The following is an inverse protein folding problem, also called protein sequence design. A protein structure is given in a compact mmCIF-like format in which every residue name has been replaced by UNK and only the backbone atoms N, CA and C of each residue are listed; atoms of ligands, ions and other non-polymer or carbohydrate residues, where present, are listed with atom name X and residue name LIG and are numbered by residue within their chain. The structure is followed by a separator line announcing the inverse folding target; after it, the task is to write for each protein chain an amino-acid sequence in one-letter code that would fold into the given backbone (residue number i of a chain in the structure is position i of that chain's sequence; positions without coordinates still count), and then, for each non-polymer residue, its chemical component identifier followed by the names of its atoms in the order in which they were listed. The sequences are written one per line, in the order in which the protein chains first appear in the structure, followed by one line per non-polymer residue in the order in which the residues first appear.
data_IF_627784740026
#
_entry.id   IF_627784740026
#
_cell.length_a   1.000
_cell.length_b   1.000
_cell.length_c   1.000
_cell.angle_alpha   90.00
_cell.angle_beta   90.00
_cell.angle_gamma   90.00
#
_symmetry.space_group_name_H-M   'P 1'
#
loop_
_entity.id
_entity.type
_entity.pdbx_description
1 polymer ?
#
# COMPACT_ATOMS: atom_id res chain seq x y z
N UNK A 1 -25.34 -10.95 3.51
CA UNK A 1 -25.33 -12.22 2.90
C UNK A 1 -24.46 -11.81 1.08
N UNK A 2 -23.26 -12.33 0.81
CA UNK A 2 -23.47 -13.29 -0.41
C UNK A 2 -22.64 -11.67 -1.19
N UNK A 3 -22.24 -10.86 -0.23
CA UNK A 3 -20.92 -9.69 -0.98
C UNK A 3 -19.99 -9.46 -0.37
N UNK A 4 -18.61 -9.69 -1.59
CA UNK A 4 -17.49 -9.49 -1.36
C UNK A 4 -16.97 -11.46 -1.08
N UNK A 5 -15.76 -10.88 -1.11
CA UNK A 5 -14.76 -12.02 -0.14
C UNK A 5 -13.48 -12.68 -1.42
N UNK A 6 -12.79 -13.57 -0.70
CA UNK A 6 -11.41 -13.96 -1.46
C UNK A 6 -11.60 -14.56 -2.93
N UNK A 7 -12.90 -15.34 -3.33
CA UNK A 7 -13.31 -15.97 -4.27
C UNK A 7 -13.80 -14.83 -5.03
N UNK A 8 -14.75 -14.29 -5.33
CA UNK A 8 -15.45 -13.37 -5.52
C UNK A 8 -13.90 -12.14 -6.29
N UNK A 9 -13.46 -11.95 -5.05
CA UNK A 9 -12.02 -11.23 -5.46
C UNK A 9 -11.03 -11.61 -6.52
N UNK A 10 -10.64 -13.16 -6.29
CA UNK A 10 -9.37 -13.86 -7.32
C UNK A 10 -10.47 -14.02 -8.59
N UNK A 11 -11.69 -14.17 -8.89
CA UNK A 11 -12.51 -14.38 -10.69
C UNK A 11 -12.41 -13.01 -10.64
N UNK A 12 -12.58 -11.82 -10.34
CA UNK A 12 -12.52 -10.38 -10.53
C UNK A 12 -10.82 -10.20 -11.02
N UNK A 13 -9.80 -10.21 -10.29
CA UNK A 13 -8.74 -10.11 -10.60
C UNK A 13 -7.95 -11.43 -11.42
N UNK A 14 -8.41 -12.45 -11.94
CA UNK A 14 -7.95 -13.08 -12.92
C UNK A 14 -8.90 -12.75 -14.76
N UNK A 15 -10.15 -12.72 -14.14
CA UNK A 15 -11.00 -11.70 -15.78
C UNK A 15 -10.22 -10.65 -16.01
N UNK A 16 -9.43 -9.53 -15.08
CA UNK A 16 -9.04 -8.67 -15.64
C UNK A 16 -6.91 -8.50 -15.76
N UNK A 17 -6.76 -10.02 -15.53
CA UNK A 17 -5.73 -10.41 -15.59
C UNK A 17 -5.53 -11.16 -17.42
N UNK A 18 -6.61 -11.84 -17.69
CA UNK A 18 -7.23 -12.01 -18.73
C UNK A 18 -7.46 -11.20 -19.94
N UNK A 19 -7.85 -10.16 -19.45
CA UNK A 19 -8.41 -8.98 -20.71
C UNK A 19 -7.33 -8.19 -21.02
N UNK A 20 -6.31 -7.94 -19.69
CA UNK A 20 -5.25 -7.01 -19.99
C UNK A 20 -3.78 -7.84 -20.35
N UNK A 21 -3.77 -9.14 -19.87
CA UNK A 21 -2.41 -9.54 -19.95
C UNK A 21 -1.38 -9.05 -18.66
N UNK A 22 -1.69 -10.49 -18.43
CA UNK A 22 -1.08 -10.98 -17.01
C UNK A 22 0.78 -9.68 -16.59
N UNK A 23 1.07 -9.41 -17.41
CA UNK A 23 2.52 -8.48 -18.08
C UNK A 23 2.03 -7.27 -18.03
N UNK A 24 1.16 -6.71 -17.92
CA UNK A 24 0.43 -5.26 -18.09
C UNK A 24 -0.45 -5.01 -16.38
N UNK A 25 -0.48 -6.36 -15.96
CA UNK A 25 -1.17 -5.70 -14.66
C UNK A 25 -0.16 -5.73 -13.40
N UNK A 26 -0.58 -5.09 -12.23
CA UNK A 26 0.00 -4.65 -11.28
C UNK A 26 -1.21 -4.82 -9.91
N UNK A 27 -1.25 -5.56 -8.89
CA UNK A 27 -2.10 -5.63 -8.18
C UNK A 27 -1.01 -4.93 -7.20
N UNK A 28 -2.15 -4.19 -6.32
CA UNK A 28 -1.34 -4.10 -5.05
C UNK A 28 -2.10 -3.38 -3.40
N UNK A 29 -1.79 -3.54 -2.34
CA UNK A 29 -2.73 -3.59 -1.46
C UNK A 29 -2.33 -1.72 -0.58
N UNK A 30 -3.33 -1.29 -0.16
CA UNK A 30 -2.64 0.00 0.44
C UNK A 30 -2.82 -0.46 1.80
N UNK A 31 -2.51 -1.33 2.28
CA UNK A 31 -2.72 -1.97 4.21
C UNK A 31 -4.10 -2.42 5.01
N UNK A 32 -4.04 -2.84 5.86
CA UNK A 32 -4.94 -2.87 6.83
C UNK A 32 -5.66 -4.79 5.91
N UNK A 33 -4.58 -5.49 5.65
CA UNK A 33 -4.73 -7.07 5.42
C UNK A 33 -4.97 -7.82 5.88
N UNK A 34 -4.53 -7.22 7.64
CA UNK A 34 -5.13 -8.33 8.66
C UNK A 34 -6.33 -7.57 9.55
N UNK A 35 -7.08 -8.50 10.42
CA UNK A 35 -8.27 -7.85 11.20
C UNK A 35 -8.97 -8.05 10.87
N UNK A 36 -10.30 -8.66 11.59
CA UNK A 36 -11.62 -8.24 10.89
C UNK A 36 -12.01 -9.21 10.68
N UNK A 37 -11.82 -10.36 10.93
CA UNK A 37 -12.36 -11.96 10.81
C UNK A 37 -12.02 -12.68 11.93
N UNK A 38 -12.81 -14.21 11.96
CA UNK A 38 -12.34 -14.84 13.12
C UNK A 38 -11.10 -15.77 12.66
N UNK A 39 -10.74 -15.49 11.24
CA UNK A 39 -9.83 -16.44 10.88
C UNK A 39 -8.46 -15.15 11.43
N UNK A 40 -8.43 -14.24 11.42
CA UNK A 40 -6.87 -13.26 12.12
C UNK A 40 -7.18 -13.81 13.81
N UNK A 41 -8.82 -14.08 14.16
CA UNK A 41 -8.44 -13.96 15.97
C UNK A 41 -7.86 -15.67 16.14
N UNK A 42 -8.08 -16.71 15.39
CA UNK A 42 -7.99 -18.32 15.76
C UNK A 42 -6.50 -18.12 14.82
N UNK A 43 -5.67 -17.57 13.69
CA UNK A 43 -4.82 -18.36 13.02
C UNK A 43 -3.78 -16.74 13.08
N UNK A 44 -3.77 -15.92 13.59
CA UNK A 44 -3.23 -14.59 13.85
C UNK A 44 -2.45 -14.12 12.77
N UNK A 45 -3.07 -14.20 11.47
CA UNK A 45 -3.09 -13.57 9.89
C UNK A 45 -2.55 -14.31 9.29
N UNK A 46 -2.14 -15.88 9.19
CA UNK A 46 -1.58 -16.48 8.35
C UNK A 46 -2.15 -16.59 7.28
N UNK A 47 -3.54 -16.54 7.20
CA UNK A 47 -4.32 -17.24 5.79
C UNK A 47 -4.46 -15.84 5.54
N UNK A 48 -4.57 -14.26 5.69
CA UNK A 48 -4.47 -12.92 4.93
C UNK A 48 -2.96 -13.24 4.06
N UNK A 49 -1.97 -13.49 4.86
CA UNK A 49 -0.55 -13.96 3.81
C UNK A 49 -1.13 -15.05 2.69
N UNK A 50 -1.43 -15.91 3.07
CA UNK A 50 -1.75 -17.35 2.22
C UNK A 50 -2.45 -16.58 0.92
N UNK A 51 -3.64 -15.79 0.94
CA UNK A 51 -4.22 -14.96 0.58
C UNK A 51 -3.83 -13.59 -0.86
N UNK A 52 -2.83 -13.47 0.02
CA UNK A 52 -2.24 -12.22 -0.58
C UNK A 52 -1.37 -13.19 -1.73
N UNK A 53 -0.56 -14.12 -1.30
CA UNK A 53 0.23 -14.96 -1.98
C UNK A 53 -0.51 -15.64 -3.11
N UNK A 54 -1.78 -15.64 -2.70
CA UNK A 54 -2.61 -16.81 -3.76
C UNK A 54 -2.84 -15.71 -4.92
N UNK A 55 -3.01 -14.77 -4.22
CA UNK A 55 -4.16 -13.53 -5.54
C UNK A 55 -2.95 -12.88 -5.95
N UNK A 56 -1.45 -13.01 -5.80
CA UNK A 56 -0.42 -12.74 -6.33
C UNK A 56 -0.10 -11.05 -6.45
N UNK A 57 -0.42 -11.20 -5.28
CA UNK A 57 0.28 -9.34 -4.95
C UNK A 57 1.28 -8.73 -5.25
N UNK A 58 1.61 -7.75 -6.05
CA UNK A 58 3.14 -7.69 -6.83
C UNK A 58 3.66 -6.62 -5.15
N UNK A 59 2.84 -5.53 -4.74
CA UNK A 59 3.65 -4.61 -3.56
C UNK A 59 2.36 -4.46 -2.61
N UNK A 60 2.65 -4.47 -1.45
CA UNK A 60 1.59 -3.65 -0.06
C UNK A 60 2.10 -3.30 0.42
N UNK A 61 1.60 -2.15 1.26
CA UNK A 61 1.93 -1.33 2.23
C UNK A 61 1.19 -1.61 3.86
N UNK A 62 2.32 -1.32 4.71
CA UNK A 62 1.45 -1.61 6.11
C UNK A 62 0.51 -0.96 6.14
N UNK A 63 -0.67 -1.09 7.22
CA UNK A 63 -1.46 -0.25 7.95
C UNK A 63 -1.33 -0.49 9.34
N UNK A 64 -2.05 0.41 10.02
CA UNK A 64 -2.06 -0.12 11.79
C UNK A 64 -2.76 -1.08 11.90
N UNK A 65 -3.39 -1.87 11.44
CA UNK A 65 -3.61 -3.30 11.90
C UNK A 65 -3.00 -4.69 11.69
N UNK A 66 -1.90 -4.36 10.75
CA UNK A 66 -0.50 -5.15 10.61
C UNK A 66 0.21 -5.49 11.93
N UNK A 67 0.16 -4.24 13.40
CA UNK A 67 0.66 -4.42 14.75
C UNK A 67 -0.19 -4.81 15.12
N UNK A 68 -1.23 -5.00 15.27
CA UNK A 68 -2.47 -5.80 16.79
C UNK A 68 -1.64 -6.73 17.26
N UNK A 69 -0.40 -7.72 16.80
CA UNK A 69 -0.19 -8.99 17.66
C UNK A 69 1.26 -8.45 17.58
N UNK A 70 1.51 -7.03 17.63
CA UNK A 70 2.98 -6.95 17.82
C UNK A 70 3.93 -7.00 16.80
N UNK A 71 5.11 -6.44 17.14
CA UNK A 71 5.97 -6.32 15.53
C UNK A 71 6.91 -8.30 15.84
N UNK A 72 7.04 -8.73 16.58
CA UNK A 72 7.34 -9.87 16.38
C UNK A 72 6.48 -10.93 15.68
N UNK A 73 5.35 -10.74 16.03
CA UNK A 73 4.47 -11.32 14.80
C UNK A 73 3.95 -11.19 13.77
N UNK A 74 4.48 -10.08 13.49
CA UNK A 74 4.19 -9.05 11.87
C UNK A 74 5.26 -9.73 11.19
N UNK A 75 6.54 -9.51 11.85
CA UNK A 75 7.94 -10.38 10.98
C UNK A 75 7.86 -11.05 11.03
N UNK A 76 6.93 -12.13 11.57
CA UNK A 76 7.05 -13.72 11.62
C UNK A 76 6.05 -13.99 10.17
N UNK A 77 4.95 -13.33 10.07
CA UNK A 77 3.85 -13.31 8.96
C UNK A 77 4.91 -13.00 7.79
N UNK A 78 5.42 -11.56 7.84
CA UNK A 78 5.90 -11.12 6.92
C UNK A 78 7.41 -11.93 5.77
N UNK A 79 7.76 -12.85 6.67
CA UNK A 79 8.42 -13.65 5.83
C UNK A 79 8.34 -15.05 5.08
N UNK A 80 6.58 -15.17 4.74
CA UNK A 80 6.06 -15.56 3.96
C UNK A 80 5.40 -15.18 3.15
N UNK A 81 5.59 -13.59 3.31
CA UNK A 81 4.41 -12.92 2.00
C UNK A 81 5.51 -12.45 1.19
N UNK A 82 5.34 -13.13 -0.19
CA UNK A 82 5.67 -12.93 -1.99
C UNK A 82 5.98 -11.65 -2.59
N UNK A 83 4.72 -11.09 -1.64
CA UNK A 83 4.73 -9.04 -2.08
C UNK A 83 5.85 -8.59 -1.53
N UNK A 84 6.47 -7.25 -2.28
CA UNK A 84 7.51 -6.81 -1.55
C UNK A 84 6.52 -5.65 -0.66
N UNK A 85 6.99 -5.32 0.46
CA UNK A 85 6.24 -4.60 1.52
C UNK A 85 7.26 -3.42 1.80
N UNK A 86 6.62 -2.49 1.64
CA UNK A 86 6.90 -0.85 1.53
C UNK A 86 6.16 -0.38 2.56
N UNK A 87 7.14 0.38 2.92
CA UNK A 87 6.91 1.44 4.40
C UNK A 87 7.93 2.33 4.58
N UNK A 88 7.73 3.77 3.72
CA UNK A 88 8.87 5.11 3.97
C UNK A 88 8.73 5.73 5.22
N UNK A 89 8.08 6.12 5.39
CA UNK A 89 7.64 6.80 6.73
C UNK A 89 8.10 6.89 8.45
N UNK A 90 8.99 4.93 8.35
CA UNK A 90 9.07 4.51 9.84
C UNK A 90 10.59 3.88 9.50
N UNK A 91 11.63 4.42 10.43
CA UNK A 91 12.71 3.92 10.58
C UNK A 91 12.36 2.08 11.35
N UNK A 92 12.53 1.52 10.48
CA UNK A 92 12.60 -0.27 10.86
C UNK A 92 13.94 -0.69 11.45
N UNK A 93 15.05 0.36 11.54
CA UNK A 93 16.63 -0.83 11.49
C UNK A 93 16.65 -1.53 12.73
N UNK A 94 16.17 -1.28 13.72
CA UNK A 94 16.31 -1.87 15.16
C UNK A 94 14.96 -2.59 15.49
N UNK A 95 14.18 -3.22 14.43
CA UNK A 95 13.28 -4.02 14.64
C UNK A 95 13.06 -5.49 14.10
N UNK A 96 12.85 -6.52 13.93
CA UNK A 96 12.91 -7.77 13.17
C UNK A 96 12.38 -7.20 11.37
N UNK A 97 11.89 -6.11 11.81
CA UNK A 97 11.26 -5.71 10.51
C UNK A 97 12.43 -5.60 9.05
N UNK A 98 13.47 -5.15 9.49
CA UNK A 98 14.70 -4.49 8.90
C UNK A 98 14.47 -4.91 7.92
N UNK A 99 14.78 -6.10 7.53
CA UNK A 99 14.89 -6.77 6.01
C UNK A 99 13.90 -7.55 5.51
N UNK A 100 12.54 -6.82 6.10
CA UNK A 100 11.44 -7.37 5.28
C UNK A 100 10.54 -6.15 4.95
N UNK A 101 10.87 -4.74 5.60
CA UNK A 101 9.98 -3.90 4.99
C UNK A 101 10.96 -2.94 4.19
N UNK A 102 10.54 -2.54 3.16
CA UNK A 102 11.70 -1.29 2.60
C UNK A 102 10.92 -0.59 2.70
N UNK A 103 11.30 0.65 2.44
CA UNK A 103 11.40 2.32 1.74
C UNK A 103 10.70 2.42 1.04
N UNK A 104 10.96 1.37 -0.28
CA UNK A 104 10.94 2.01 -1.61
C UNK A 104 11.18 0.16 -2.30
N UNK A 105 10.17 0.46 -3.35
CA UNK A 105 10.76 -0.97 -4.62
C UNK A 105 10.07 -0.20 -5.69
N UNK A 106 11.02 -1.06 -6.92
CA UNK A 106 10.58 -0.93 -8.67
C UNK A 106 10.34 -1.93 -9.05
N UNK A 107 9.25 -1.87 -9.51
CA UNK A 107 8.94 -3.30 -10.05
C UNK A 107 8.63 -2.86 -11.77
N UNK A 108 9.21 -3.92 -12.64
CA UNK A 108 8.91 -3.68 -14.09
C UNK A 108 7.94 -4.09 -14.52
N UNK A 109 6.84 -3.65 -15.43
CA UNK A 109 6.00 -4.18 -15.79
C UNK A 109 5.61 -3.13 -17.28
N UNK A 110 5.52 -4.02 -17.84
CA UNK A 110 4.58 -3.47 -19.59
C UNK A 110 6.16 -2.97 -20.03
N UNK A 111 6.93 -3.22 -19.95
CA UNK A 111 8.39 -2.28 -20.47
C UNK A 111 8.54 -1.09 -19.66
N UNK A 112 7.78 -0.56 -18.53
CA UNK A 112 7.73 0.58 -17.76
C UNK A 112 8.49 -0.03 -16.53
N UNK A 113 9.29 1.25 -15.54
CA UNK A 113 9.77 0.82 -14.19
C UNK A 113 8.94 1.92 -13.91
N UNK A 114 8.25 1.03 -12.47
CA UNK A 114 7.34 2.04 -11.75
C UNK A 114 7.59 1.79 -10.14
N UNK A 115 7.89 3.23 -9.70
CA UNK A 115 8.47 3.31 -8.35
C UNK A 115 7.07 3.20 -7.28
N UNK A 116 7.38 2.46 -6.67
CA UNK A 116 6.50 2.60 -5.21
C UNK A 116 6.82 3.17 -3.76
N UNK A 117 6.19 3.99 -3.23
CA UNK A 117 6.56 4.44 -1.79
C UNK A 117 5.34 4.08 -1.05
N UNK A 118 5.38 3.44 0.15
CA UNK A 118 5.01 3.17 1.08
C UNK A 118 4.62 3.93 2.21
N UNK A 119 3.27 4.42 2.50
CA UNK A 119 2.80 5.62 3.54
C UNK A 119 1.97 4.95 4.64
N UNK A 120 2.65 4.80 6.17
CA UNK A 120 1.36 4.90 7.42
C UNK A 120 1.39 5.84 8.14
N UNK A 121 0.00 5.76 8.45
CA UNK A 121 -0.19 7.07 9.64
C UNK A 121 0.52 7.02 10.92
N UNK A 122 -0.02 7.79 11.98
CA UNK A 122 0.93 7.83 13.07
C UNK A 122 0.81 7.14 14.07
N UNK A 123 0.69 5.93 14.08
CA UNK A 123 0.08 4.39 15.05
C UNK A 123 0.42 5.28 16.30
N UNK A 124 0.83 5.86 16.96
CA UNK A 124 0.69 6.25 18.32
C UNK A 124 -0.33 6.43 18.73
N UNK A 125 -1.49 6.84 17.62
CA UNK A 125 -2.86 7.09 17.95
C UNK A 125 -3.71 6.26 17.89
N UNK A 126 -3.30 4.81 17.29
CA UNK A 126 -4.12 3.92 16.92
C UNK A 126 -3.57 2.45 17.00
N UNK A 127 -2.43 2.31 17.82
CA UNK A 127 -2.10 0.95 17.79
C UNK A 127 -1.53 1.29 19.70
N UNK A 128 -1.55 -0.16 20.20
CA UNK A 128 -1.09 -0.09 21.55
C UNK A 128 0.82 0.66 22.04
N UNK A 129 0.63 1.40 22.57
CA UNK A 129 2.04 2.49 22.81
C UNK A 129 2.45 2.03 23.17
N UNK A 130 2.76 0.53 23.87
CA UNK A 130 4.28 -0.06 23.87
C UNK A 130 4.53 -0.54 22.68
N UNK A 131 3.84 -1.13 21.22
CA UNK A 131 4.46 -1.01 20.33
C UNK A 131 4.90 0.11 19.41
N UNK A 132 4.08 0.50 19.13
CA UNK A 132 4.13 2.11 18.60
C UNK A 132 5.14 2.91 19.21
N UNK A 133 5.89 3.06 20.43
CA UNK A 133 7.40 3.79 20.85
C UNK A 133 7.91 3.23 20.57
N UNK A 134 8.05 2.47 19.76
CA UNK A 134 9.64 1.70 19.51
C UNK A 134 9.82 2.17 18.26
N UNK A 135 8.88 2.33 17.84
CA UNK A 135 9.15 2.89 16.01
C UNK A 135 9.27 3.96 15.82
N UNK A 136 9.87 4.85 15.14
CA UNK A 136 10.05 6.04 15.09
C UNK A 136 9.03 6.88 13.50
N UNK A 137 8.16 7.89 14.07
CA UNK A 137 7.65 7.80 12.89
C UNK A 137 8.05 9.40 11.92
N UNK A 138 8.08 9.23 10.98
CA UNK A 138 8.46 10.49 10.07
C UNK A 138 7.38 11.21 9.39
N UNK A 139 7.53 12.51 9.20
CA UNK A 139 6.10 13.24 8.25
C UNK A 139 6.48 12.64 7.36
N UNK A 140 5.61 12.50 6.37
CA UNK A 140 5.42 12.10 4.95
C UNK A 140 5.60 12.54 3.96
N UNK A 141 5.29 14.15 4.22
CA UNK A 141 5.82 15.34 3.12
C UNK A 141 6.65 14.99 2.71
N UNK A 142 8.23 15.63 3.92
CA UNK A 142 9.93 15.57 3.22
C UNK A 142 10.14 14.19 2.63
N UNK A 143 9.67 13.40 3.04
CA UNK A 143 10.14 11.33 3.04
C UNK A 143 9.22 11.17 1.29
N UNK A 144 8.37 11.78 1.16
CA UNK A 144 7.83 11.28 -0.28
C UNK A 144 8.71 12.16 -1.22
N UNK A 145 9.02 13.65 -0.96
CA UNK A 145 9.50 14.46 -1.98
C UNK A 145 10.94 13.98 -2.47
N UNK A 146 11.31 13.62 -0.99
CA UNK A 146 13.21 12.99 -1.07
C UNK A 146 13.22 11.76 -2.16
N UNK A 147 11.96 10.63 -1.73
CA UNK A 147 11.85 9.49 -2.67
C UNK A 147 11.70 9.56 -3.83
N UNK A 148 10.33 10.38 -4.01
CA UNK A 148 9.88 10.15 -5.11
C UNK A 148 11.20 11.24 -6.42
N UNK A 149 12.07 12.03 -5.86
CA UNK A 149 13.43 12.83 -6.78
C UNK A 149 14.27 11.26 -6.77
N UNK A 150 14.39 10.71 -5.89
CA UNK A 150 15.30 9.87 -6.17
C UNK A 150 15.34 8.99 -7.36
N UNK A 151 13.58 8.42 -7.16
CA UNK A 151 12.56 7.51 -8.12
C UNK A 151 12.89 7.93 -9.71
N UNK A 152 12.72 9.28 -9.68
CA UNK A 152 12.49 9.52 -11.11
C UNK A 152 14.32 9.96 -11.63
N UNK A 153 14.80 10.65 -10.64
CA UNK A 153 15.79 11.64 -11.49
C UNK A 153 17.44 10.74 -11.14
N UNK A 154 17.22 9.51 -10.19
CA UNK A 154 18.35 8.84 -9.71
C UNK A 154 18.24 7.58 -10.50
N UNK A 155 16.81 6.65 -10.67
CA UNK A 155 16.67 5.24 -10.86
C UNK A 155 15.93 5.41 -12.19
N UNK A 156 15.46 6.49 -13.02
CA UNK A 156 14.79 6.73 -14.10
C UNK A 156 13.26 5.95 -14.58
N UNK A 157 12.39 5.89 -13.02
CA UNK A 157 11.13 5.37 -12.89
C UNK A 157 10.51 6.61 -13.77
N UNK A 158 9.34 5.33 -14.68
CA UNK A 158 8.24 6.27 -15.54
C UNK A 158 7.47 6.45 -14.53
N UNK A 159 7.21 6.11 -13.51
CA UNK A 159 5.75 6.31 -12.89
C UNK A 159 6.39 6.45 -11.61
N UNK A 160 5.81 7.08 -10.27
CA UNK A 160 6.25 7.09 -8.75
C UNK A 160 4.40 6.72 -8.56
N UNK A 161 4.18 5.81 -7.79
CA UNK A 161 2.88 4.96 -7.15
C UNK A 161 3.16 5.32 -5.63
N UNK A 162 2.37 6.04 -4.62
CA UNK A 162 2.59 5.83 -3.20
C UNK A 162 0.95 4.85 -2.75
N UNK A 163 1.57 3.50 -1.82
CA UNK A 163 0.67 3.10 -1.51
C UNK A 163 0.47 3.85 -0.12
N UNK A 164 -0.54 4.66 0.08
CA UNK A 164 -0.84 5.17 1.54
C UNK A 164 -2.11 4.50 2.22
N UNK A 165 -1.54 4.86 3.18
CA UNK A 165 -2.56 4.26 4.77
C UNK A 165 -2.64 5.46 5.80
N UNK A 166 -2.55 6.58 5.10
CA UNK A 166 -2.57 7.67 5.75
C UNK A 166 -4.12 8.41 5.98
N UNK A 167 -5.31 8.01 5.48
CA UNK A 167 -6.55 8.46 5.37
C UNK A 167 -6.70 9.61 3.66
N UNK A 168 -7.86 9.49 3.03
CA UNK A 168 -8.15 10.16 2.29
C UNK A 168 -7.97 11.82 2.21
N UNK A 169 -8.30 12.11 3.36
CA UNK A 169 -8.49 13.75 3.36
C UNK A 169 -6.88 13.55 3.60
N UNK A 170 -5.77 13.57 4.33
CA UNK A 170 -4.62 13.13 4.33
C UNK A 170 -4.03 12.78 2.65
N UNK A 171 -4.41 11.90 2.11
CA UNK A 171 -3.88 11.60 1.22
C UNK A 171 -3.71 13.17 0.04
N UNK A 172 -5.04 13.66 -0.17
CA UNK A 172 -4.89 14.79 -0.68
C UNK A 172 -4.29 16.40 -0.20
N UNK A 173 -4.08 16.03 0.55
CA UNK A 173 -3.11 17.34 1.42
C UNK A 173 -1.47 16.83 0.95
N UNK A 174 -1.36 15.69 1.36
CA UNK A 174 -0.30 14.89 0.52
C UNK A 174 0.03 15.53 -0.42
N UNK A 175 -0.68 14.80 -1.50
CA UNK A 175 -0.61 15.52 -3.11
C UNK A 175 -0.55 16.56 -3.74
N UNK A 176 -1.35 17.48 -2.54
CA UNK A 176 -1.06 18.99 -2.92
C UNK A 176 0.28 19.81 -2.15
N UNK A 177 0.89 18.75 -1.68
CA UNK A 177 2.18 19.31 -0.69
C UNK A 177 3.84 18.70 -1.52
N UNK A 178 3.76 17.61 -2.40
CA UNK A 178 4.75 17.04 -2.80
C UNK A 178 4.68 17.34 -4.31
N UNK A 179 6.03 16.63 -4.90
CA UNK A 179 6.04 16.94 -6.11
C UNK A 179 6.29 15.36 -6.83
N UNK A 180 6.28 14.99 -8.26
CA UNK A 180 7.29 13.61 -8.54
C UNK A 180 5.90 12.33 -8.48
N UNK A 181 4.96 12.15 -7.82
CA UNK A 181 3.77 11.41 -7.49
C UNK A 181 3.08 11.37 -8.59
N UNK A 182 2.71 10.50 -9.20
CA UNK A 182 2.08 10.01 -10.32
C UNK A 182 0.28 9.57 -9.61
N UNK A 183 0.45 9.13 -8.71
CA UNK A 183 -0.82 7.91 -8.19
C UNK A 183 -0.51 7.88 -6.65
N UNK A 184 -1.70 8.25 -6.03
CA UNK A 184 -2.10 7.46 -4.60
C UNK A 184 -3.11 7.09 -4.53
N UNK A 185 -2.83 5.80 -4.27
CA UNK A 185 -3.72 4.28 -4.04
C UNK A 185 -3.52 4.33 -2.08
N UNK A 186 -4.92 5.02 -1.60
CA UNK A 186 -5.29 5.12 -0.58
C UNK A 186 -5.50 4.20 0.57
N UNK A 187 -5.78 3.98 1.96
CA UNK A 187 -6.62 3.29 2.69
C UNK A 187 -6.99 3.79 3.67
N UNK A 188 -7.23 3.17 4.92
CA UNK A 188 -7.06 3.58 6.35
C UNK A 188 -8.77 4.58 6.68
N UNK A 189 -8.91 5.63 5.90
CA UNK A 189 -10.35 6.00 6.01
C UNK A 189 -11.38 5.35 5.62
N UNK A 190 -11.45 4.31 5.02
CA UNK A 190 -12.69 3.41 4.13
C UNK A 190 -13.57 4.16 3.70
N UNK A 191 -12.93 5.23 2.63
CA UNK A 191 -13.44 5.77 2.08
C UNK A 191 -13.71 5.45 0.47
N UNK A 192 -15.36 5.65 0.01
CA UNK A 192 -15.90 4.63 -1.08
C UNK A 192 -15.75 5.62 -2.45
N UNK A 193 -14.03 5.62 -3.41
CA UNK A 193 -14.34 6.74 -4.57
C UNK A 193 -14.83 5.95 -5.75
N UNK A 194 -16.21 6.64 -5.82
CA UNK A 194 -16.78 5.80 -7.70
C UNK A 194 -15.63 6.22 -8.43
N UNK A 195 -14.97 7.35 -8.51
CA UNK A 195 -14.27 7.67 -9.32
C UNK A 195 -12.42 8.30 -8.83
N UNK A 196 -11.68 8.45 -9.87
CA UNK A 196 -10.12 9.06 -9.27
C UNK A 196 -10.70 10.71 -9.53
N UNK A 197 -9.74 11.40 -8.50
CA UNK A 197 -9.94 12.39 -7.52
C UNK A 197 -8.69 12.70 -8.54
N UNK A 198 -8.72 14.05 -8.69
CA UNK A 198 -7.18 14.68 -9.07
C UNK A 198 -7.10 16.05 -8.71
N UNK A 199 -5.49 15.79 -7.63
CA UNK A 199 -5.24 17.07 -7.02
C UNK A 199 -4.23 17.63 -7.85
N UNK A 200 -3.85 19.26 -8.01
CA UNK A 200 -2.79 19.38 -8.30
C UNK A 200 -1.64 19.38 -7.17
N UNK A 201 -0.44 19.26 -7.82
CA UNK A 201 0.75 19.00 -6.56
C UNK A 201 1.23 20.54 -6.99
N UNK A 202 3.01 19.99 -6.19
CA UNK A 202 3.42 21.66 -6.39
C UNK A 202 3.90 21.98 -7.52
N UNK A 203 4.79 21.06 -8.43
CA UNK A 203 5.28 21.35 -9.99
C UNK A 203 3.85 21.43 -10.91
N UNK A 204 2.26 21.38 -10.63
CA UNK A 204 1.60 22.06 -11.14
C UNK A 204 0.89 20.55 -12.15
N UNK A 205 1.01 19.72 -11.46
CA UNK A 205 0.74 18.19 -12.23
C UNK A 205 -0.15 17.59 -11.42
N UNK A 206 -0.72 16.49 -12.21
CA UNK A 206 -2.30 16.24 -11.94
C UNK A 206 -1.56 14.68 -11.14
N UNK A 207 -2.04 14.53 -9.97
CA UNK A 207 -1.89 13.54 -9.32
C UNK A 207 -3.42 12.67 -8.98
N UNK A 208 -3.28 11.60 -9.22
CA UNK A 208 -4.71 10.70 -9.27
C UNK A 208 -4.66 10.23 -7.98
N UNK A 209 -5.73 10.53 -6.71
CA UNK A 209 -6.31 9.56 -5.54
C UNK A 209 -7.02 8.69 -5.59
N UNK A 210 -6.82 7.65 -5.53
CA UNK A 210 -7.88 6.21 -5.53
C UNK A 210 -7.81 5.64 -3.76
N UNK A 211 -9.41 5.33 -4.06
CA UNK A 211 -9.31 4.02 -2.65
C UNK A 211 -11.21 3.65 -2.59
N UNK A 212 -10.59 2.23 -2.16
CA UNK A 212 -11.54 1.03 -2.74
C UNK A 212 -12.67 0.96 -1.31
N UNK A 213 -13.13 1.70 0.16
CA UNK A 213 -13.58 1.50 1.09
C UNK A 213 -12.88 0.89 1.72
N UNK A 214 -13.21 -0.96 1.88
CA UNK A 214 -13.10 -1.55 3.26
C UNK A 214 -13.45 -3.06 2.70
N UNK A 215 -12.64 -4.17 3.89
CA UNK A 215 -13.35 -5.43 4.05
C UNK A 215 -13.24 -6.53 2.32
N UNK A 216 -12.73 -5.82 1.56
CA UNK A 216 -12.47 -6.12 0.27
C UNK A 216 -13.88 -6.80 -0.52
N UNK A 217 -14.81 -5.83 0.19
CA UNK A 217 -16.16 -5.76 -0.87
C UNK A 217 -15.86 -5.11 -2.18
N UNK A 218 -14.89 -4.25 -2.67
CA UNK A 218 -14.67 -3.69 -3.91
C UNK A 218 -12.99 -4.03 -4.43
N UNK A 219 -13.04 -3.80 -4.99
CA UNK A 219 -11.41 -3.85 -6.59
C UNK A 219 -11.37 -2.18 -7.14
N UNK A 220 -10.71 -2.10 -7.01
CA UNK A 220 -10.36 -0.81 -7.67
C UNK A 220 -9.64 -1.31 -8.56
N UNK A 221 -9.67 -0.43 -10.31
CA UNK A 221 -9.22 -1.08 -11.60
C UNK A 221 -9.28 0.62 -11.76
N UNK A 222 -7.50 0.63 -12.27
CA UNK A 222 -6.63 2.51 -12.68
C UNK A 222 -6.57 1.72 -13.88
N UNK A 223 -7.18 1.94 -15.27
CA UNK A 223 -6.06 2.36 -16.13
C UNK A 223 -5.55 3.15 -16.37
N UNK A 224 -3.73 3.18 -16.78
CA UNK A 224 -3.18 4.11 -16.97
C UNK A 224 -2.19 3.80 -18.09
N UNK A 225 -2.46 4.58 -19.07
CA UNK A 225 -1.78 4.50 -20.80
C UNK A 225 -0.24 5.29 -20.47
N UNK A 226 1.07 4.94 -20.80
CA UNK A 226 2.13 5.73 -21.42
C UNK A 226 2.47 6.50 -22.35
#
# INVERSE_FOLDING_TARGET
KGRGGVIEQAAYIDSVRCAEGRRNVLLVHAGDFSQGTSYFTELNGDIEIDVLNALKFDVVTLGNHEFDNGIPELARRLQSLKADVVCSNYDFAATPLHKLVKPYTIIRKAGKKIGFIGLLTDIMQVVDRDIAKTLQYQDPVPVVNELAAFLKDEKDCDMVICLSHLGYGEDKDLASRTEGIDVIVGGHSHTLLHKKQVVRNLDGEDVIVVQNWKWGLNAGHLTIDF
#
